data_IF_590597879624
#
_entry.id   IF_590597879624
#
_cell.length_a   1.000
_cell.length_b   1.000
_cell.length_c   1.000
_cell.angle_alpha   90.00
_cell.angle_beta   90.00
_cell.angle_gamma   90.00
#
_symmetry.space_group_name_H-M   'P 1'
#
loop_
_entity.id
_entity.type
_entity.pdbx_description
1 polymer ?
#
# COMPACT_ATOMS: atom_id res chain seq x y z
N UNK A 1 41.47 -28.57 39.68
CA UNK A 1 41.10 -27.21 38.90
C UNK A 1 40.72 -26.57 37.80
N UNK A 2 39.02 -27.21 37.40
CA UNK A 2 39.05 -26.60 35.38
C UNK A 2 39.14 -24.81 35.57
N UNK A 3 39.82 -24.84 34.52
CA UNK A 3 40.15 -23.69 33.54
C UNK A 3 38.07 -22.95 33.00
N UNK A 4 37.61 -22.17 33.21
CA UNK A 4 36.57 -21.51 31.87
C UNK A 4 37.09 -21.32 30.69
N UNK A 5 36.31 -21.74 29.79
CA UNK A 5 36.85 -21.73 28.68
C UNK A 5 36.22 -20.38 28.32
N UNK A 6 36.77 -18.81 28.01
CA UNK A 6 36.34 -17.64 27.44
C UNK A 6 35.39 -17.84 25.89
N UNK A 7 35.80 -18.69 25.55
CA UNK A 7 34.47 -18.80 23.83
C UNK A 7 33.28 -18.42 23.97
N UNK A 8 32.52 -19.36 24.75
CA UNK A 8 31.17 -19.25 25.31
C UNK A 8 30.45 -18.16 25.28
N UNK A 9 30.48 -17.18 25.74
CA UNK A 9 30.02 -15.62 26.08
C UNK A 9 30.22 -15.09 24.64
N UNK A 10 31.14 -15.33 23.54
CA UNK A 10 31.19 -14.51 22.27
C UNK A 10 29.94 -14.92 21.79
N UNK A 11 29.52 -15.75 21.94
CA UNK A 11 28.59 -16.47 20.66
C UNK A 11 27.11 -16.07 20.90
N UNK A 12 27.29 -15.87 22.30
CA UNK A 12 25.55 -15.57 22.99
C UNK A 12 25.06 -14.30 22.82
N UNK A 13 26.37 -13.12 22.82
CA UNK A 13 26.34 -11.74 22.18
C UNK A 13 25.90 -11.36 21.16
N UNK A 14 26.00 -12.25 20.21
CA UNK A 14 26.18 -11.76 18.33
C UNK A 14 24.38 -12.49 17.91
N UNK A 15 23.64 -13.41 18.91
CA UNK A 15 22.52 -14.11 18.82
C UNK A 15 20.99 -12.93 19.28
N UNK A 16 21.39 -12.30 20.38
CA UNK A 16 20.98 -11.04 21.10
C UNK A 16 20.86 -10.15 20.44
N UNK A 17 21.22 -9.54 19.31
CA UNK A 17 21.57 -8.39 18.43
C UNK A 17 20.72 -8.43 17.09
N UNK A 18 20.87 -9.58 16.20
CA UNK A 18 19.70 -10.00 15.20
C UNK A 18 18.63 -9.92 15.35
N UNK A 19 18.21 -10.50 16.54
CA UNK A 19 16.85 -11.04 16.76
C UNK A 19 16.17 -9.12 16.71
N UNK A 20 16.80 -7.94 17.20
CA UNK A 20 15.55 -6.68 17.52
C UNK A 20 15.89 -6.28 16.17
N UNK A 21 16.62 -6.13 15.10
CA UNK A 21 16.39 -5.53 13.69
C UNK A 21 15.30 -6.53 12.86
N UNK A 22 14.61 -7.18 13.13
CA UNK A 22 13.49 -7.87 12.31
C UNK A 22 11.80 -7.41 13.08
N UNK A 23 12.12 -6.73 14.07
CA UNK A 23 10.92 -6.14 14.62
C UNK A 23 10.29 -5.03 14.33
N UNK A 24 11.38 -4.35 13.34
CA UNK A 24 11.44 -3.11 12.86
C UNK A 24 10.37 -2.74 11.66
N UNK A 25 10.28 -4.21 11.45
CA UNK A 25 9.89 -4.38 9.43
C UNK A 25 8.27 -4.95 9.62
N UNK A 26 7.74 -4.18 10.35
CA UNK A 26 5.78 -5.20 10.24
C UNK A 26 4.88 -4.07 11.12
N UNK A 27 5.00 -2.87 11.08
CA UNK A 27 3.76 -2.32 11.66
C UNK A 27 3.53 -1.14 11.32
N UNK A 28 3.86 -0.44 10.39
CA UNK A 28 3.44 0.98 10.09
C UNK A 28 1.72 0.61 9.96
N UNK A 29 1.02 0.79 11.10
CA UNK A 29 -0.34 1.04 11.22
C UNK A 29 -0.76 1.76 10.35
N UNK A 30 -1.46 1.62 9.65
CA UNK A 30 -2.44 2.88 8.65
C UNK A 30 -3.22 3.52 9.39
N UNK A 31 -2.42 4.72 9.39
CA UNK A 31 -3.26 6.29 10.32
C UNK A 31 -4.65 6.65 9.38
N UNK A 32 -5.17 6.77 10.47
CA UNK A 32 -7.02 7.12 9.98
C UNK A 32 -6.75 8.53 9.10
N UNK A 33 -5.48 9.41 8.97
CA UNK A 33 -4.82 10.35 8.28
C UNK A 33 -4.26 10.08 6.74
N UNK A 34 -4.77 8.61 6.13
CA UNK A 34 -4.75 8.27 4.76
C UNK A 34 -5.73 8.94 3.71
N UNK A 35 -7.17 8.54 4.47
CA UNK A 35 -8.15 9.20 3.78
C UNK A 35 -8.80 10.67 4.27
N UNK A 36 -8.48 11.53 3.37
CA UNK A 36 -8.88 12.86 3.75
C UNK A 36 -10.30 13.04 2.77
N UNK A 37 -11.36 13.82 2.96
CA UNK A 37 -12.59 14.39 2.73
C UNK A 37 -12.37 15.26 1.84
N UNK A 38 -12.07 14.58 0.17
CA UNK A 38 -11.64 15.21 -1.21
C UNK A 38 -12.54 16.69 -1.37
N UNK A 39 -11.46 17.89 -1.15
CA UNK A 39 -12.45 18.91 -1.63
C UNK A 39 -13.03 19.09 -3.20
N UNK A 40 -12.28 18.36 -3.99
CA UNK A 40 -12.96 18.42 -5.44
C UNK A 40 -12.56 17.07 -6.04
N UNK A 41 -13.95 16.63 -6.07
CA UNK A 41 -14.37 14.54 -6.09
C UNK A 41 -14.24 15.12 -7.88
N UNK A 42 -13.54 14.38 -8.94
CA UNK A 42 -14.06 14.44 -10.42
C UNK A 42 -15.30 13.59 -10.83
N UNK A 43 -15.88 14.02 -11.66
CA UNK A 43 -17.34 13.50 -12.30
C UNK A 43 -17.05 12.42 -12.74
N UNK A 44 -15.96 11.63 -13.13
CA UNK A 44 -16.02 10.40 -13.71
C UNK A 44 -14.36 10.08 -13.01
N UNK A 45 -13.92 9.00 -13.33
CA UNK A 45 -12.28 8.40 -13.24
C UNK A 45 -11.70 7.82 -14.11
N UNK A 46 -10.58 7.61 -14.62
CA UNK A 46 -9.78 7.45 -15.38
C UNK A 46 -9.51 5.94 -15.75
N UNK A 47 -9.59 5.27 -14.43
CA UNK A 47 -9.26 3.94 -13.91
C UNK A 47 -10.50 3.70 -12.68
N UNK A 48 -10.77 2.98 -12.76
CA UNK A 48 -11.40 1.57 -11.76
C UNK A 48 -10.65 0.68 -11.03
N UNK A 49 -10.58 0.48 -9.68
CA UNK A 49 -9.85 -0.91 -9.26
C UNK A 49 -11.07 -1.29 -8.23
N UNK A 50 -10.67 -2.65 -8.13
CA UNK A 50 -11.60 -3.07 -7.25
C UNK A 50 -10.65 -3.66 -6.04
N UNK A 51 -10.73 -4.05 -4.71
CA UNK A 51 -10.08 -4.69 -3.65
C UNK A 51 -10.11 -6.21 -3.79
N UNK A 52 -9.00 -6.74 -3.69
CA UNK A 52 -9.39 -8.06 -3.97
C UNK A 52 -8.13 -9.13 -2.89
N UNK A 53 -8.01 -9.84 -2.33
CA UNK A 53 -7.49 -11.00 -1.43
C UNK A 53 -6.15 -10.56 -1.17
N UNK A 54 -5.39 -10.70 0.08
CA UNK A 54 -4.04 -10.74 -0.01
C UNK A 54 -3.54 -9.10 -0.31
N UNK A 55 -4.33 -8.45 -0.50
CA UNK A 55 -4.31 -6.69 -0.41
C UNK A 55 -4.47 -6.10 -1.92
N UNK A 56 -4.16 -7.47 -2.57
CA UNK A 56 -3.91 -6.60 -4.26
C UNK A 56 -5.43 -6.22 -4.88
N UNK A 57 -4.95 -6.02 -6.33
CA UNK A 57 -6.37 -5.01 -7.07
C UNK A 57 -6.08 -6.07 -8.07
N UNK A 58 -7.90 -5.96 -8.23
CA UNK A 58 -8.35 -6.68 -9.18
C UNK A 58 -8.67 -4.75 -10.48
N UNK A 59 -8.06 -5.31 -11.44
CA UNK A 59 -7.35 -4.38 -12.39
C UNK A 59 -8.08 -5.00 -13.46
N UNK A 60 -9.43 -4.77 -14.46
CA UNK A 60 -9.99 -5.27 -15.35
C UNK A 60 -10.30 -6.30 -15.44
N UNK A 61 -10.20 -7.46 -14.39
CA UNK A 61 -10.42 -8.79 -13.77
C UNK A 61 -9.48 -9.56 -13.74
N UNK A 62 -8.16 -8.72 -13.86
CA UNK A 62 -6.51 -9.64 -12.80
C UNK A 62 -6.41 -9.10 -11.97
N UNK A 63 -6.28 -9.83 -10.82
CA UNK A 63 -5.66 -9.29 -9.67
C UNK A 63 -3.84 -8.90 -9.84
N UNK A 64 -3.97 -7.87 -9.33
CA UNK A 64 -2.14 -7.10 -9.57
C UNK A 64 -1.90 -6.90 -8.25
N UNK A 65 -0.83 -7.32 -7.71
CA UNK A 65 0.14 -6.89 -6.82
C UNK A 65 0.30 -5.09 -6.67
N UNK A 66 1.00 -4.24 -5.55
CA UNK A 66 1.06 -2.69 -5.98
C UNK A 66 2.32 -2.76 -7.23
N UNK A 67 3.10 -3.53 -7.12
CA UNK A 67 3.87 -3.85 -7.85
C UNK A 67 3.70 -4.02 -9.65
N UNK A 68 2.94 -5.13 -9.51
CA UNK A 68 2.32 -5.16 -11.06
C UNK A 68 1.16 -4.13 -11.29
N UNK A 69 0.52 -3.76 -10.18
CA UNK A 69 -0.38 -2.67 -10.78
C UNK A 69 0.18 -1.05 -10.88
N UNK A 70 1.43 -0.57 -10.25
CA UNK A 70 2.43 0.71 -10.59
C UNK A 70 2.83 0.39 -11.96
N UNK A 71 2.98 -1.08 -12.35
CA UNK A 71 3.71 -1.28 -13.72
C UNK A 71 2.51 -0.90 -14.65
N UNK A 72 1.66 -1.65 -14.31
CA UNK A 72 0.32 -1.30 -15.48
C UNK A 72 0.07 0.35 -15.67
N UNK A 73 -0.43 1.06 -14.67
CA UNK A 73 -0.63 1.85 -15.09
C UNK A 73 0.64 2.99 -15.13
N UNK A 74 2.19 2.89 -15.32
CA UNK A 74 3.04 3.46 -15.71
C UNK A 74 3.17 2.95 -17.68
N UNK A 75 2.86 1.79 -17.68
CA UNK A 75 2.32 1.70 -19.00
C UNK A 75 1.74 2.29 -19.90
N UNK A 76 0.04 2.44 -19.04
CA UNK A 76 -0.45 3.06 -19.56
C UNK A 76 -0.63 4.45 -19.70
N UNK A 77 0.51 4.73 -18.80
CA UNK A 77 0.96 6.62 -18.80
C UNK A 77 1.65 6.81 -20.26
N UNK A 78 2.85 5.88 -20.27
CA UNK A 78 4.11 5.98 -21.51
C UNK A 78 3.18 5.71 -23.02
N UNK A 79 1.85 4.89 -22.58
CA UNK A 79 0.95 4.70 -23.90
C UNK A 79 -0.05 5.99 -24.58
N UNK A 80 -0.04 6.99 -23.25
CA UNK A 80 -0.44 8.52 -23.59
C UNK A 80 -1.89 8.02 -22.82
N UNK A 81 -2.66 6.76 -22.39
CA UNK A 81 -3.76 6.74 -22.19
C UNK A 81 -3.91 7.43 -20.49
N UNK A 82 -5.12 7.94 -20.58
CA UNK A 82 -5.96 8.39 -19.40
C UNK A 82 -5.90 7.87 -18.32
N UNK A 83 -5.08 8.23 -17.10
CA UNK A 83 -4.70 7.14 -15.93
C UNK A 83 -4.62 8.58 -14.47
N UNK A 84 -4.67 9.82 -15.03
CA UNK A 84 -4.50 10.79 -13.89
C UNK A 84 -5.44 10.90 -12.20
N UNK A 85 -6.57 10.07 -12.60
CA UNK A 85 -7.53 9.74 -11.02
C UNK A 85 -7.81 8.37 -11.39
N UNK A 86 -7.75 7.64 -10.25
CA UNK A 86 -7.90 6.42 -10.19
C UNK A 86 -9.13 5.96 -8.93
N UNK A 87 -9.99 5.23 -8.99
CA UNK A 87 -10.57 4.94 -7.87
C UNK A 87 -10.91 3.99 -7.40
N UNK A 88 -10.54 3.28 -6.34
CA UNK A 88 -10.51 2.28 -5.79
C UNK A 88 -12.42 2.12 -4.94
N UNK A 89 -12.93 1.02 -5.32
CA UNK A 89 -14.10 0.14 -4.89
C UNK A 89 -13.48 -1.07 -3.96
N UNK A 90 -14.93 -1.61 -3.24
CA UNK A 90 -14.93 -3.18 -3.03
C UNK A 90 -15.31 -3.64 -4.30
N UNK A 91 -14.46 -4.96 -4.07
CA UNK A 91 -14.83 -5.67 -5.15
C UNK A 91 -15.85 -6.57 -4.56
N UNK A 92 -16.11 -7.98 -5.30
CA UNK A 92 -16.85 -8.54 -5.52
C UNK A 92 -17.26 -9.79 -3.94
N UNK A 93 -16.38 -9.84 -3.14
CA UNK A 93 -16.09 -10.56 -2.49
C UNK A 93 -15.24 -9.95 -1.28
N UNK A 94 -14.74 -9.07 -1.74
CA UNK A 94 -13.72 -8.56 -0.23
C UNK A 94 -14.13 -6.73 -0.42
N UNK A 95 -13.82 -5.88 1.04
CA UNK A 95 -14.01 -5.43 1.10
C UNK A 95 -12.13 -4.28 1.17
N UNK A 96 -12.69 -3.03 0.93
CA UNK A 96 -11.33 -2.23 1.13
C UNK A 96 -10.66 -2.70 2.67
N UNK A 97 -9.04 -2.75 2.56
CA UNK A 97 -8.67 -2.49 3.49
C UNK A 97 -7.90 -1.61 3.69
N UNK A 98 -7.47 -1.05 4.77
CA UNK A 98 -6.31 -0.22 5.55
C UNK A 98 -5.16 -0.48 4.46
N UNK A 99 -4.74 -1.69 4.27
CA UNK A 99 -3.25 -1.76 3.46
C UNK A 99 -3.59 -1.91 1.78
N UNK A 100 -4.62 -1.99 1.80
CA UNK A 100 -4.93 -1.37 -0.07
C UNK A 100 -4.96 0.46 0.04
N UNK A 101 -5.36 0.88 1.26
CA UNK A 101 -5.48 1.92 0.80
C UNK A 101 -4.03 2.66 1.31
N UNK A 102 -2.88 1.97 1.86
CA UNK A 102 -1.58 2.88 1.93
C UNK A 102 -0.83 2.03 0.33
N UNK A 103 -1.34 1.05 -0.09
CA UNK A 103 -0.92 0.44 -1.40
C UNK A 103 -0.92 1.55 -2.14
N UNK A 104 -2.10 1.57 -2.55
CA UNK A 104 -2.71 3.04 -3.57
C UNK A 104 -2.26 4.28 -3.04
N UNK A 105 -2.28 4.34 -1.59
CA UNK A 105 -1.80 5.95 -1.74
C UNK A 105 0.07 6.02 -1.94
N UNK A 106 0.51 4.98 -1.87
CA UNK A 106 2.19 4.51 -2.36
C UNK A 106 2.43 4.96 -4.11
N UNK A 107 1.51 3.83 -4.59
CA UNK A 107 1.18 4.09 -6.23
C UNK A 107 1.41 5.55 -6.76
N UNK A 108 -0.28 5.70 -6.34
CA UNK A 108 -0.35 7.16 -6.70
C UNK A 108 0.65 8.46 -6.80
N UNK A 109 1.41 8.22 -5.74
CA UNK A 109 2.04 9.12 -4.95
C UNK A 109 3.33 8.88 -6.20
N UNK A 110 3.61 7.81 -6.60
CA UNK A 110 4.98 7.25 -7.42
C UNK A 110 4.77 7.83 -8.54
N UNK A 111 3.34 7.75 -8.85
CA UNK A 111 3.04 8.01 -10.22
C UNK A 111 2.48 9.31 -10.88
N UNK A 112 2.76 10.13 -9.92
CA UNK A 112 2.06 11.71 -9.36
C UNK A 112 0.65 11.64 -10.24
N UNK A 113 -0.06 10.83 -9.73
CA UNK A 113 -1.95 10.26 -9.70
C UNK A 113 -2.75 10.68 -8.83
N UNK A 114 -3.97 10.98 -9.09
CA UNK A 114 -4.75 11.30 -7.91
C UNK A 114 -5.59 9.71 -7.27
N UNK A 115 -5.48 9.48 -6.29
CA UNK A 115 -6.30 8.15 -5.54
C UNK A 115 -7.61 8.63 -5.16
N UNK A 116 -8.66 7.61 -4.81
CA UNK A 116 -9.59 7.93 -4.58
C UNK A 116 -9.97 6.78 -4.01
N UNK A 117 -11.34 6.26 -3.08
CA UNK A 117 -12.07 5.39 -2.26
C UNK A 117 -13.33 5.47 -2.66
N UNK A 118 -14.14 4.84 -3.14
CA UNK A 118 -15.55 4.73 -2.50
C UNK A 118 -15.81 4.00 -1.12
N UNK A 119 -16.45 4.57 -0.08
CA UNK A 119 -16.97 4.03 0.69
C UNK A 119 -18.49 2.93 0.20
N UNK A 120 -18.80 2.20 1.25
CA UNK A 120 -20.12 1.67 1.24
C UNK A 120 -21.48 2.28 1.14
N UNK A 121 -21.35 3.59 1.58
CA UNK A 121 -22.53 4.32 1.56
C UNK A 121 -22.31 5.09 0.16
N UNK A 122 -21.68 4.83 -0.49
CA UNK A 122 -20.84 5.54 -2.12
C UNK A 122 -20.76 7.07 -1.78
N UNK A 123 -19.81 7.32 -0.32
CA UNK A 123 -19.39 8.73 -0.44
C UNK A 123 -17.51 8.42 -0.63
N UNK A 124 -17.13 9.56 -1.48
CA UNK A 124 -16.14 9.04 -2.21
C UNK A 124 -14.81 9.73 -1.46
N UNK A 125 -13.77 9.66 -1.15
CA UNK A 125 -12.31 10.26 -0.53
C UNK A 125 -11.53 10.30 -1.19
N UNK A 126 -10.56 11.09 -0.87
CA UNK A 126 -9.58 11.12 -1.53
C UNK A 126 -8.17 10.57 -0.64
N UNK A 127 -7.48 9.80 -1.42
CA UNK A 127 -6.36 8.61 -0.61
C UNK A 127 -5.10 9.74 -1.19
N UNK A 128 -4.36 9.63 -0.14
CA UNK A 128 -2.86 10.61 0.30
C UNK A 128 -2.20 9.74 0.89
N UNK A 129 -0.44 9.86 0.14
CA UNK A 129 0.28 8.80 0.67
C UNK A 129 0.99 10.40 1.86
N UNK A 130 1.19 9.66 2.94
CA UNK A 130 1.73 10.61 4.24
C UNK A 130 3.44 10.51 3.71
N UNK A 131 3.49 11.33 3.36
CA UNK A 131 5.26 11.47 3.36
C UNK A 131 5.82 12.36 4.91
N UNK A 132 6.05 11.75 5.97
CA UNK A 132 6.86 12.09 6.84
C UNK A 132 8.01 13.02 6.96
N UNK A 133 7.56 14.43 6.73
CA UNK A 133 9.06 15.06 6.82
C UNK A 133 10.38 15.04 7.75
#
# INVERSE_FOLDING_TARGET
>A
MRKPSFGAFLRIGALALLATLVAACGRDAVRADQVQQASNIPASFDVTLLADKDSQFDFDGAPLTEEDLKSALRYRQEESLPVATVLLKRGEKQKVKSEHLVSLARVAFQLKINAYVQAKDGTISEVRAQVKD
#
